data_IF_066882010159
#
_entry.id   IF_066882010159
#
_cell.length_a   1.000
_cell.length_b   1.000
_cell.length_c   1.000
_cell.angle_alpha   90.00
_cell.angle_beta   90.00
_cell.angle_gamma   90.00
#
_symmetry.space_group_name_H-M   'P 1'
#
loop_
_entity.id
_entity.type
_entity.pdbx_description
1 polymer ?
#
# COMPACT_ATOMS: atom_id res chain seq x y z
N UNK A 1 -6.70 5.26 18.75
CA UNK A 1 -7.94 5.63 17.65
C UNK A 1 -7.97 4.95 15.84
N UNK A 2 -9.32 4.40 15.65
CA UNK A 2 -8.82 3.52 14.72
C UNK A 2 -8.91 4.40 13.44
N UNK A 3 -7.56 3.53 12.56
CA UNK A 3 -6.53 4.23 11.31
C UNK A 3 -7.50 3.70 10.53
N UNK A 4 -7.78 2.29 10.20
CA UNK A 4 -9.06 1.64 9.17
C UNK A 4 -10.33 1.04 10.08
N UNK A 5 -11.32 1.65 9.66
CA UNK A 5 -12.44 0.73 9.61
C UNK A 5 -13.20 0.36 8.48
N UNK A 6 -13.78 -1.09 8.18
CA UNK A 6 -13.90 -1.83 7.24
C UNK A 6 -15.75 -2.83 8.02
N UNK A 7 -16.89 -1.81 7.30
CA UNK A 7 -17.69 -2.25 7.54
C UNK A 7 -18.79 -3.26 7.00
N UNK A 8 -19.19 -4.28 7.09
CA UNK A 8 -19.97 -5.07 6.03
C UNK A 8 -19.25 -4.81 4.70
N UNK A 9 -18.51 -4.77 4.16
CA UNK A 9 -17.91 -4.96 2.89
C UNK A 9 -18.25 -6.41 2.20
N UNK A 10 -19.03 -5.99 1.00
CA UNK A 10 -18.96 -7.29 -0.14
C UNK A 10 -18.44 -6.61 -1.29
N UNK A 11 -18.33 -7.88 -2.21
CA UNK A 11 -17.59 -7.98 -3.39
C UNK A 11 -17.75 -8.99 -4.39
N UNK A 12 -18.19 -8.83 -5.47
CA UNK A 12 -18.54 -9.91 -6.37
C UNK A 12 -17.58 -9.54 -7.12
N UNK A 13 -17.00 -11.05 -8.06
CA UNK A 13 -16.58 -10.33 -9.26
C UNK A 13 -16.95 -11.78 -10.28
N UNK A 14 -17.33 -11.25 -11.06
CA UNK A 14 -18.15 -12.52 -12.35
C UNK A 14 -19.27 -12.91 -12.01
N UNK A 15 -19.87 -12.54 -11.24
CA UNK A 15 -21.11 -13.25 -10.34
C UNK A 15 -20.81 -14.07 -9.10
N UNK A 16 -19.97 -14.12 -8.99
CA UNK A 16 -19.23 -14.99 -7.80
C UNK A 16 -18.97 -13.74 -6.87
N UNK A 17 -19.35 -14.08 -5.38
CA UNK A 17 -19.47 -13.22 -4.19
C UNK A 17 -17.96 -13.69 -3.74
N UNK A 18 -16.98 -12.40 -3.47
CA UNK A 18 -15.59 -13.20 -2.88
C UNK A 18 -15.48 -12.94 -1.43
N UNK A 19 -16.27 -11.26 -1.35
CA UNK A 19 -16.52 -11.14 0.29
C UNK A 19 -18.10 -10.76 0.62
N UNK A 20 -17.83 -11.63 1.97
CA UNK A 20 -19.48 -11.46 2.05
C UNK A 20 -19.68 -10.87 3.80
N UNK A 21 -20.00 -9.53 3.57
CA UNK A 21 -20.10 -8.63 5.01
C UNK A 21 -18.72 -8.94 5.70
N UNK A 22 -17.73 -8.34 4.83
CA UNK A 22 -16.48 -8.32 6.16
C UNK A 22 -16.54 -7.00 7.08
N UNK A 23 -16.37 -7.34 8.11
CA UNK A 23 -16.04 -6.35 8.83
C UNK A 23 -14.76 -6.35 9.71
N UNK A 24 -13.91 -5.50 10.04
CA UNK A 24 -13.02 -5.57 11.08
C UNK A 24 -12.14 -3.97 10.94
N UNK A 25 -11.49 -3.28 12.39
CA UNK A 25 -10.85 -2.54 12.48
C UNK A 25 -9.18 -2.67 12.87
N UNK A 26 -8.62 -1.37 12.60
CA UNK A 26 -7.17 -1.36 12.91
C UNK A 26 -7.10 -0.10 13.44
N UNK A 27 -6.37 -0.40 14.29
CA UNK A 27 -6.06 0.99 15.64
C UNK A 27 -5.10 1.05 15.36
N UNK A 28 -4.13 2.60 15.53
CA UNK A 28 -3.16 3.32 15.65
C UNK A 28 -2.26 2.70 16.63
N UNK A 29 -1.12 2.47 16.08
CA UNK A 29 0.10 1.42 16.32
C UNK A 29 -0.10 -0.05 16.47
N UNK A 30 -1.45 -0.51 15.99
CA UNK A 30 -1.49 -1.61 15.45
C UNK A 30 -0.90 -2.85 14.63
N UNK A 31 -0.83 -3.87 14.87
CA UNK A 31 -0.52 -4.68 13.21
C UNK A 31 -1.79 -5.97 13.46
N UNK A 32 -2.42 -6.03 12.27
CA UNK A 32 -3.02 -6.91 11.69
C UNK A 32 -2.62 -7.60 10.55
N UNK A 33 -2.73 -9.20 11.14
CA UNK A 33 -2.41 -9.88 10.00
C UNK A 33 -3.53 -10.63 9.84
N UNK A 34 -3.81 -10.19 8.11
CA UNK A 34 -5.55 -10.86 7.00
C UNK A 34 -4.81 -12.00 6.35
N UNK A 35 -5.44 -13.52 7.13
CA UNK A 35 -4.92 -14.29 6.77
C UNK A 35 -6.06 -15.68 6.51
N UNK A 36 -6.03 -16.27 5.45
CA UNK A 36 -6.46 -17.29 4.81
C UNK A 36 -5.97 -18.23 3.45
N UNK A 37 -6.71 -19.08 3.00
CA UNK A 37 -6.43 -19.99 1.83
C UNK A 37 -6.21 -18.48 0.59
N UNK A 38 -5.55 -19.48 -0.26
CA UNK A 38 -5.60 -18.72 -1.69
C UNK A 38 -7.20 -18.74 -2.29
N UNK A 39 -7.35 -17.31 -2.62
CA UNK A 39 -8.75 -17.30 -3.11
C UNK A 39 -9.77 -16.81 -2.09
N UNK A 40 -9.57 -16.61 -0.61
CA UNK A 40 -10.47 -16.22 0.26
C UNK A 40 -10.63 -15.15 0.58
N UNK A 41 -10.17 -14.43 -0.65
CA UNK A 41 -10.75 -12.91 -0.79
C UNK A 41 -9.37 -11.15 0.15
N UNK A 42 -8.53 -12.28 0.25
CA UNK A 42 -7.20 -10.99 1.08
C UNK A 42 -6.80 -10.04 -0.10
N UNK A 43 -6.25 -10.07 -1.21
CA UNK A 43 -6.13 -8.98 -2.26
C UNK A 43 -7.01 -8.83 -2.66
N UNK A 44 -8.44 -9.41 -2.80
CA UNK A 44 -9.82 -8.47 -3.40
C UNK A 44 -10.17 -7.29 -2.14
N UNK A 45 -9.98 -7.57 -0.57
CA UNK A 45 -9.96 -6.40 0.65
C UNK A 45 -8.96 -5.60 0.21
N UNK A 46 -7.76 -5.97 0.67
CA UNK A 46 -6.62 -5.20 -0.18
C UNK A 46 -7.10 -4.16 -1.32
N UNK A 47 -7.18 -4.86 -2.35
CA UNK A 47 -7.65 -3.66 -3.29
C UNK A 47 -8.57 -2.74 -3.34
N UNK A 48 -10.37 -3.25 -2.62
CA UNK A 48 -11.19 -2.61 -2.04
C UNK A 48 -10.32 -1.34 -1.30
N UNK A 49 -9.95 -1.29 0.00
CA UNK A 49 -9.15 -0.63 0.83
C UNK A 49 -7.95 0.19 -0.06
N UNK A 50 -7.63 -0.05 -0.53
CA UNK A 50 -6.59 0.69 -1.21
C UNK A 50 -7.27 1.76 -2.63
N UNK A 51 -9.20 1.68 -2.48
CA UNK A 51 -9.42 2.00 -3.71
C UNK A 51 -9.48 1.01 -5.22
N UNK A 52 -8.44 0.77 -5.14
CA UNK A 52 -8.83 -0.10 -6.53
C UNK A 52 -9.44 -0.56 -7.10
N UNK A 53 -10.61 -1.47 -6.37
CA UNK A 53 -11.94 -1.83 -6.44
C UNK A 53 -13.10 -0.98 -5.55
N UNK A 54 -13.92 -1.15 -5.84
CA UNK A 54 -15.62 -0.15 -5.37
C UNK A 54 -15.63 -1.47 -4.77
N UNK A 55 -16.69 -1.64 -3.51
CA UNK A 55 -16.97 -2.31 -2.22
C UNK A 55 -18.76 -2.56 -2.46
N UNK A 56 -19.44 -3.06 -3.54
CA UNK A 56 -20.43 -3.07 -4.13
C UNK A 56 -21.36 -2.92 -2.74
N UNK A 57 -21.28 -3.28 -1.58
CA UNK A 57 -22.00 -2.55 -0.22
C UNK A 57 -21.22 -2.59 0.98
N UNK A 58 -21.20 -1.81 1.58
CA UNK A 58 -20.49 -1.26 3.24
C UNK A 58 -20.16 0.00 2.78
N UNK A 59 -19.31 -0.18 3.88
CA UNK A 59 -17.79 1.11 3.71
C UNK A 59 -16.89 0.73 4.47
N UNK A 60 -15.78 1.54 3.93
CA UNK A 60 -15.12 1.53 4.60
C UNK A 60 -13.90 3.09 5.00
N UNK A 61 -13.56 3.31 5.86
CA UNK A 61 -12.78 4.45 6.16
C UNK A 61 -11.94 4.59 6.78
N UNK A 62 -10.87 5.71 6.34
CA UNK A 62 -9.23 5.57 6.51
C UNK A 62 -9.19 7.19 7.79
N UNK A 63 -8.89 6.99 8.20
CA UNK A 63 -8.41 8.23 9.36
C UNK A 63 -10.06 9.31 9.62
N UNK A 64 -11.13 8.01 9.73
CA UNK A 64 -12.39 8.65 9.55
C UNK A 64 -13.24 9.01 8.03
N UNK A 65 -11.98 9.30 7.11
CA UNK A 65 -12.52 9.54 5.98
C UNK A 65 -12.98 8.19 4.76
N UNK A 66 -14.03 8.45 4.57
CA UNK A 66 -14.82 7.32 3.63
C UNK A 66 -14.57 7.67 2.28
N UNK A 67 -13.58 6.47 1.48
CA UNK A 67 -12.96 5.84 0.53
C UNK A 67 -14.24 6.29 -0.40
N UNK A 68 -15.13 6.68 -0.75
CA UNK A 68 -16.34 6.39 -1.48
C UNK A 68 -16.44 8.36 -1.50
N UNK A 69 -16.91 9.22 -0.57
CA UNK A 69 -17.16 10.32 -0.94
C UNK A 69 -15.86 10.85 -0.52
N UNK A 70 -15.27 10.86 0.19
CA UNK A 70 -13.97 11.61 0.29
C UNK A 70 -12.65 10.92 -0.29
N UNK A 71 -12.38 10.51 -0.98
CA UNK A 71 -11.26 9.26 -1.56
C UNK A 71 -9.82 10.19 -1.58
N UNK A 72 -9.75 11.45 -1.83
CA UNK A 72 -8.26 11.65 -1.71
C UNK A 72 -8.03 12.06 -0.62
N UNK A 73 -8.46 12.06 0.30
CA UNK A 73 -8.24 12.80 1.89
C UNK A 73 -7.75 11.17 2.68
N UNK A 74 -8.87 9.83 1.93
CA UNK A 74 -8.61 8.58 2.73
C UNK A 74 -7.21 8.26 2.08
N UNK A 75 -7.24 8.39 0.61
CA UNK A 75 -6.01 7.81 0.13
C UNK A 75 -4.68 8.06 0.14
N UNK A 76 -4.35 9.52 0.79
CA UNK A 76 -3.60 10.37 1.34
C UNK A 76 -2.84 9.89 2.82
N UNK A 77 -3.47 8.79 3.48
CA UNK A 77 -3.13 8.35 4.53
C UNK A 77 -2.71 6.97 4.53
N UNK A 78 -2.84 6.84 3.23
CA UNK A 78 -2.12 5.25 3.12
C UNK A 78 -0.55 5.14 2.14
N UNK A 79 0.12 4.00 2.84
CA UNK A 79 1.10 3.30 1.95
C UNK A 79 1.08 2.29 2.08
N UNK A 80 1.24 1.68 0.42
CA UNK A 80 1.25 0.22 0.28
C UNK A 80 2.79 -0.48 -0.43
N UNK A 81 2.53 -1.16 -0.51
CA UNK A 81 3.34 -2.07 -0.97
C UNK A 81 2.60 -3.61 -1.47
N UNK A 82 2.85 -3.55 -2.60
CA UNK A 82 1.95 -4.70 -3.48
C UNK A 82 3.14 -5.71 -3.28
N UNK A 83 2.51 -6.87 -3.58
CA UNK A 83 3.18 -8.76 -3.79
C UNK A 83 4.41 -8.19 -5.40
N UNK A 84 3.46 -7.59 -6.03
CA UNK A 84 4.10 -6.99 -7.52
C UNK A 84 4.84 -5.54 -7.45
N UNK A 85 6.07 -4.88 -7.00
CA UNK A 85 6.32 -3.89 -6.73
C UNK A 85 6.15 -3.07 -8.40
N UNK A 86 5.33 -1.85 -8.14
CA UNK A 86 5.51 -0.94 -9.78
C UNK A 86 6.78 -0.19 -10.06
N UNK A 87 7.63 -1.18 -10.07
CA UNK A 87 8.53 0.27 -10.10
C UNK A 87 8.83 0.28 -11.39
N UNK A 88 9.78 1.65 -11.74
CA UNK A 88 9.93 1.53 -13.48
C UNK A 88 11.50 1.17 -13.72
N UNK A 89 11.16 0.20 -14.51
CA UNK A 89 12.57 -1.19 -14.66
C UNK A 89 14.29 -0.14 -15.31
N UNK A 90 13.36 1.10 -16.07
CA UNK A 90 14.65 1.89 -16.49
C UNK A 90 15.32 2.26 -15.96
N UNK A 91 14.60 2.81 -14.51
CA UNK A 91 15.05 4.11 -13.68
C UNK A 91 15.79 3.40 -12.77
N UNK A 92 17.04 3.94 -12.20
CA UNK A 92 17.70 3.62 -10.69
C UNK A 92 16.32 3.88 -9.41
N UNK A 93 17.35 2.64 -8.53
CA UNK A 93 16.46 3.04 -7.68
C UNK A 93 16.39 3.96 -6.93
N UNK A 94 17.33 4.90 -6.80
CA UNK A 94 17.09 6.77 -6.44
C UNK A 94 16.25 7.15 -7.38
N UNK A 95 16.04 7.12 -8.31
CA UNK A 95 15.10 7.75 -9.43
C UNK A 95 13.89 7.12 -8.66
N UNK A 96 13.52 6.00 -9.10
CA UNK A 96 12.07 5.84 -9.03
C UNK A 96 11.16 6.03 -7.21
N UNK A 97 12.48 6.17 -5.95
CA UNK A 97 12.19 7.08 -4.64
C UNK A 97 12.29 8.48 -4.97
N UNK A 98 12.56 9.57 -5.88
CA UNK A 98 12.75 10.83 -5.91
C UNK A 98 11.48 10.63 -6.47
N UNK A 99 11.03 10.18 -7.96
CA UNK A 99 9.47 10.19 -8.35
C UNK A 99 8.35 10.15 -7.75
N UNK A 100 8.62 9.19 -6.35
CA UNK A 100 7.55 9.25 -5.70
C UNK A 100 7.31 10.34 -4.55
N UNK A 101 8.29 10.33 -4.12
CA UNK A 101 8.85 11.58 -3.56
C UNK A 101 8.49 12.78 -4.03
N UNK A 102 8.41 13.48 -5.23
CA UNK A 102 8.32 14.37 -5.72
C UNK A 102 6.32 14.35 -6.23
N UNK A 103 5.43 13.29 -6.55
CA UNK A 103 4.51 13.08 -6.62
C UNK A 103 3.66 13.15 -5.24
N UNK A 104 4.16 12.94 -4.13
CA UNK A 104 3.79 13.41 -2.84
C UNK A 104 4.12 14.25 -2.24
N UNK A 105 4.95 15.36 -2.84
CA UNK A 105 5.69 16.54 -2.86
C UNK A 105 6.09 16.46 -1.08
N UNK A 106 7.05 15.37 -1.27
CA UNK A 106 8.26 15.17 -0.07
C UNK A 106 9.42 15.69 -0.11
N UNK A 107 9.85 16.45 1.07
CA UNK A 107 11.07 17.35 0.90
C UNK A 107 12.39 15.90 0.32
N UNK A 108 13.36 16.46 0.27
CA UNK A 108 14.60 15.83 -0.23
C UNK A 108 15.45 14.96 0.97
N UNK A 109 15.34 15.67 2.24
CA UNK A 109 15.95 15.02 3.06
C UNK A 109 15.36 14.20 3.68
N UNK A 110 14.07 13.66 3.21
CA UNK A 110 13.21 12.51 3.25
C UNK A 110 13.80 11.32 2.73
N UNK A 111 13.84 11.85 1.05
CA UNK A 111 14.52 10.70 0.31
C UNK A 111 15.71 10.25 1.14
N UNK A 112 16.82 11.48 1.15
CA UNK A 112 17.86 10.16 1.83
C UNK A 112 18.14 9.70 2.97
N UNK A 113 16.89 9.91 3.85
CA UNK A 113 16.29 9.03 4.97
C UNK A 113 16.18 7.95 4.56
N UNK A 114 14.93 7.70 3.61
CA UNK A 114 14.76 6.11 2.65
C UNK A 114 15.60 5.70 2.01
N UNK A 115 16.37 6.56 1.54
CA UNK A 115 17.86 5.56 0.79
C UNK A 115 18.31 4.57 2.03
N UNK A 116 18.94 5.43 2.81
CA UNK A 116 19.82 4.75 4.04
C UNK A 116 18.32 3.18 4.58
N UNK A 117 17.41 3.63 5.02
CA UNK A 117 16.18 2.54 5.18
C UNK A 117 16.26 1.69 3.78
N UNK A 118 16.51 1.63 2.79
CA UNK A 118 16.35 0.38 1.96
C UNK A 118 17.27 -0.21 2.41
N UNK A 119 18.93 -0.28 3.16
CA UNK A 119 19.50 -1.11 2.97
C UNK A 119 20.48 -1.66 1.45
N UNK A 120 20.45 -0.73 0.84
CA UNK A 120 20.88 -0.83 -0.80
C UNK A 120 22.02 -0.25 -1.12
N UNK A 121 22.48 0.38 -0.62
CA UNK A 121 23.57 0.86 -0.60
C UNK A 121 23.89 1.73 -2.05
N UNK A 122 25.43 1.49 -2.61
CA UNK A 122 25.44 1.94 -3.71
C UNK A 122 24.58 1.50 -5.24
N UNK A 123 23.93 0.53 -4.73
CA UNK A 123 22.70 -0.30 -5.49
C UNK A 123 21.63 0.50 -5.95
N UNK A 124 21.49 1.57 -4.92
CA UNK A 124 20.53 2.65 -5.50
C UNK A 124 20.66 3.63 -6.58
N UNK A 125 22.20 3.11 -6.88
CA UNK A 125 22.08 3.71 -8.38
C UNK A 125 22.29 3.22 -10.08
N UNK A 126 21.91 1.96 -9.77
CA UNK A 126 22.00 1.00 -10.71
C UNK A 126 20.26 0.93 -11.12
N UNK A 127 19.81 0.17 -12.34
CA UNK A 127 18.91 0.16 -13.10
C UNK A 127 17.29 -1.03 -11.92
N UNK A 128 16.48 -0.33 -11.69
CA UNK A 128 15.69 -1.37 -10.63
C UNK A 128 15.60 -2.86 -11.60
N UNK A 129 15.47 -2.89 -12.90
CA UNK A 129 15.26 -3.85 -13.87
C UNK A 129 16.50 -5.21 -13.70
N UNK A 130 17.46 -4.62 -12.95
CA UNK A 130 18.52 -5.80 -12.74
C UNK A 130 18.47 -6.01 -11.46
N UNK A 131 17.34 -5.51 -10.25
CA UNK A 131 17.16 -5.92 -9.02
C UNK A 131 16.86 -7.14 -8.77
N UNK A 132 16.99 -8.01 -7.65
CA UNK A 132 16.54 -9.10 -7.13
C UNK A 132 15.36 -8.57 -6.70
N UNK A 133 14.38 -9.77 -6.20
CA UNK A 133 13.09 -9.86 -5.83
C UNK A 133 13.19 -8.80 -4.62
N UNK A 134 14.35 -9.19 -3.94
CA UNK A 134 14.06 -8.52 -2.35
C UNK A 134 14.65 -7.09 -2.30
N UNK A 135 15.25 -6.98 -3.69
CA UNK A 135 15.83 -5.48 -3.51
C UNK A 135 14.72 -4.21 -4.08
N UNK A 136 13.87 -5.57 -4.57
CA UNK A 136 12.77 -4.60 -5.09
C UNK A 136 11.80 -4.19 -4.11
N UNK A 137 11.31 -5.46 -3.27
CA UNK A 137 10.84 -5.12 -2.01
C UNK A 137 10.90 -3.92 -1.42
N UNK A 138 12.34 -4.16 -1.01
CA UNK A 138 12.70 -2.93 -0.24
C UNK A 138 12.40 -2.00 -0.36
N UNK A 139 12.90 -1.54 -1.66
CA UNK A 139 12.92 -0.46 -2.48
C UNK A 139 11.26 0.19 -2.44
N UNK A 140 10.08 -1.00 -2.69
CA UNK A 140 8.79 -0.75 -3.02
C UNK A 140 8.55 -0.08 -1.29
N UNK A 141 9.08 -1.26 -0.57
CA UNK A 141 8.35 -0.34 1.22
C UNK A 141 8.68 0.85 1.49
N UNK A 142 10.18 1.25 0.77
CA UNK A 142 10.81 2.85 1.19
C UNK A 142 9.36 3.74 0.00
N UNK A 143 9.42 3.10 -0.76
CA UNK A 143 7.91 4.13 -1.40
C UNK A 143 6.96 3.91 -1.01
N UNK A 144 6.34 2.93 -0.27
CA UNK A 144 5.20 2.88 0.41
C UNK A 144 4.80 3.98 1.31
N UNK A 145 6.41 4.19 2.33
CA UNK A 145 6.57 5.11 3.72
C UNK A 145 6.89 6.60 3.56
N UNK A 146 7.06 6.75 2.01
CA UNK A 146 7.99 8.03 1.72
C UNK A 146 7.30 9.14 2.05
N UNK A 147 5.77 9.19 2.24
CA UNK A 147 5.23 10.56 2.78
C UNK A 147 4.70 10.26 4.28
N UNK A 148 5.15 9.22 5.17
CA UNK A 148 4.54 9.13 6.29
C UNK A 148 3.27 8.34 6.54
N UNK A 149 2.96 8.03 5.85
CA UNK A 149 1.07 7.28 6.07
C UNK A 149 0.58 7.02 7.14
N UNK A 150 -0.46 7.51 7.65
CA UNK A 150 -1.14 6.76 9.14
C UNK A 150 -1.38 5.02 8.94
N UNK A 151 -1.96 4.41 8.09
CA UNK A 151 -1.92 2.98 7.48
C UNK A 151 -0.85 2.77 6.17
N UNK A 152 0.15 1.77 6.50
CA UNK A 152 1.14 0.71 5.68
C UNK A 152 -0.09 -0.64 5.66
N UNK A 153 -0.11 -0.90 4.24
CA UNK A 153 -0.70 -2.08 3.53
C UNK A 153 0.19 -3.27 2.97
N UNK A 154 0.53 -4.13 3.58
CA UNK A 154 1.65 -4.76 2.83
C UNK A 154 1.18 -6.04 2.03
N UNK A 155 1.16 -6.36 0.98
CA UNK A 155 0.74 -7.36 0.27
C UNK A 155 1.94 -8.62 0.04
N UNK A 156 1.74 -9.99 0.37
CA UNK A 156 2.85 -10.90 0.68
C UNK A 156 4.05 -10.11 0.56
N UNK A 157 4.43 -9.11 1.61
CA UNK A 157 6.17 -8.93 1.53
C UNK A 157 7.06 -9.73 1.86
N UNK A 158 6.93 -11.07 1.61
CA UNK A 158 8.43 -11.61 2.20
C UNK A 158 8.46 -12.46 0.67
#
# INVERSE_FOLDING_TARGET
MKVLQVEDIEKSKKRKKILKRLSFSVDEQEIVGLLGPNGSGKSTTIKCISGLYRTDRGRIRICGNDIKSNRLEALKQIGIAMEVPALYPELSGIQNLRMAATARKVPKERVEELAVFTDLGDRLLDRTGTYSMGMKMRLNLAIAIVDQPKLVILDEPT
#
